data_IF_128570455215
#
_entry.id   IF_128570455215
#
_cell.length_a   1.000
_cell.length_b   1.000
_cell.length_c   1.000
_cell.angle_alpha   90.00
_cell.angle_beta   90.00
_cell.angle_gamma   90.00
#
_symmetry.space_group_name_H-M   'P 1'
#
loop_
_entity.id
_entity.type
_entity.pdbx_description
1 polymer ?
#
# COMPACT_ATOMS: atom_id res chain seq x y z
N UNK A 1 -16.70 11.41 6.44
CA UNK A 1 -16.25 9.95 7.53
C UNK A 1 -16.96 10.57 8.54
N UNK A 2 -16.79 11.71 9.28
CA UNK A 2 -16.90 12.41 10.41
C UNK A 2 -18.44 12.10 10.74
N UNK A 3 -19.23 12.07 10.08
CA UNK A 3 -20.75 12.16 9.93
C UNK A 3 -21.30 10.73 10.25
N UNK A 4 -20.29 9.70 9.84
CA UNK A 4 -20.70 8.53 9.73
C UNK A 4 -20.01 7.56 10.88
N UNK A 5 -19.33 8.14 11.85
CA UNK A 5 -18.42 7.59 12.76
C UNK A 5 -19.30 8.07 14.43
N UNK A 6 -18.93 7.63 15.28
CA UNK A 6 -18.98 8.05 16.80
C UNK A 6 -17.59 9.48 17.04
N UNK A 7 -16.83 8.65 16.43
CA UNK A 7 -15.79 10.21 16.43
C UNK A 7 -14.52 9.78 15.46
N UNK A 8 -14.28 10.90 15.24
CA UNK A 8 -12.60 10.70 14.24
C UNK A 8 -11.52 11.02 14.56
N UNK A 9 -10.49 10.54 14.70
CA UNK A 9 -9.19 11.34 14.89
C UNK A 9 -8.43 11.33 13.37
N UNK A 10 -7.44 12.82 13.68
CA UNK A 10 -6.93 12.79 12.41
C UNK A 10 -5.77 13.28 13.04
N UNK A 11 -4.49 12.73 12.50
CA UNK A 11 -2.87 12.99 12.82
C UNK A 11 -1.77 13.74 11.75
N UNK A 12 -1.45 14.77 11.80
CA UNK A 12 -1.02 15.46 11.01
C UNK A 12 0.31 15.85 11.00
N UNK A 13 0.95 16.02 10.11
CA UNK A 13 2.61 16.69 10.82
C UNK A 13 2.63 18.41 10.37
N UNK A 14 1.60 18.87 10.08
CA UNK A 14 1.68 20.15 9.86
C UNK A 14 0.75 20.76 10.85
N UNK A 15 1.26 21.92 11.99
CA UNK A 15 0.10 22.19 12.71
C UNK A 15 -0.88 23.12 11.84
N UNK A 16 -0.30 23.96 11.04
CA UNK A 16 -1.09 24.68 10.23
C UNK A 16 -2.51 23.66 9.54
N UNK A 17 -2.03 22.67 8.78
CA UNK A 17 -3.12 21.64 8.28
C UNK A 17 -4.21 21.67 9.42
N UNK A 18 -3.25 20.69 10.78
CA UNK A 18 -4.55 20.57 11.63
C UNK A 18 -5.30 21.84 11.93
N UNK A 19 -4.99 22.70 12.02
CA UNK A 19 -5.75 24.26 11.97
C UNK A 19 -6.88 24.52 11.26
N UNK A 20 -6.59 24.28 9.97
CA UNK A 20 -7.36 24.19 8.86
C UNK A 20 -8.36 23.46 8.68
N UNK A 21 -8.02 21.97 9.07
CA UNK A 21 -8.90 20.88 9.35
C UNK A 21 -10.03 21.05 10.59
N UNK A 22 -9.60 21.97 11.95
CA UNK A 22 -10.33 22.32 12.48
C UNK A 22 -11.54 23.39 12.45
N UNK A 23 -11.28 24.08 11.67
CA UNK A 23 -11.59 25.38 10.96
C UNK A 23 -12.77 24.62 10.21
N UNK A 24 -12.12 23.96 9.48
CA UNK A 24 -13.21 23.29 8.14
C UNK A 24 -14.06 22.59 8.89
N UNK A 25 -13.87 21.91 9.95
CA UNK A 25 -15.03 20.89 10.82
C UNK A 25 -15.96 21.76 11.42
N UNK A 26 -15.58 23.58 11.89
CA UNK A 26 -16.30 24.09 12.06
C UNK A 26 -17.41 24.87 11.91
N UNK A 27 -17.04 24.98 10.71
CA UNK A 27 -17.81 25.46 9.20
C UNK A 27 -19.15 24.49 8.80
N UNK A 28 -18.66 23.60 8.91
CA UNK A 28 -19.63 22.47 8.64
C UNK A 28 -20.32 21.92 10.09
N UNK A 29 -20.11 22.28 10.94
CA UNK A 29 -21.00 22.13 12.40
C UNK A 29 -20.17 20.50 13.00
N UNK A 30 -19.56 19.97 12.37
CA UNK A 30 -19.06 19.14 12.90
C UNK A 30 -18.10 19.23 13.99
N UNK A 31 -18.51 18.12 15.15
CA UNK A 31 -18.08 18.01 16.32
C UNK A 31 -17.23 16.83 16.92
N UNK A 32 -17.62 16.12 16.28
CA UNK A 32 -16.92 14.57 16.91
C UNK A 32 -15.59 14.38 16.29
N UNK A 33 -14.86 15.20 15.59
CA UNK A 33 -13.84 15.31 15.16
C UNK A 33 -12.05 15.82 16.44
N UNK A 34 -11.31 15.14 16.26
CA UNK A 34 -10.22 15.03 16.92
C UNK A 34 -8.93 15.68 16.16
N UNK A 35 -7.78 16.54 16.07
CA UNK A 35 -7.15 16.42 15.47
C UNK A 35 -5.31 17.27 16.26
N UNK A 36 -4.55 15.97 16.27
CA UNK A 36 -3.33 15.98 16.47
C UNK A 36 -2.05 16.21 15.51
N UNK A 37 -1.41 17.36 15.88
CA UNK A 37 -0.43 17.71 15.50
C UNK A 37 1.03 16.81 15.71
N UNK A 38 1.58 15.96 14.92
CA UNK A 38 2.69 15.47 15.19
C UNK A 38 3.12 14.20 14.24
N UNK A 39 4.59 13.85 13.83
CA UNK A 39 4.59 12.74 13.11
C UNK A 39 4.30 11.50 13.55
N UNK A 40 3.52 10.99 12.27
CA UNK A 40 2.92 9.33 12.25
C UNK A 40 4.01 8.50 11.65
N UNK A 41 4.82 8.21 13.65
CA UNK A 41 5.79 6.82 13.75
C UNK A 41 5.46 5.87 14.51
N UNK A 42 5.62 4.86 14.76
CA UNK A 42 5.28 3.58 15.30
C UNK A 42 5.30 3.64 16.98
N UNK A 43 6.61 4.42 16.85
CA UNK A 43 6.75 4.62 19.09
C UNK A 43 6.17 6.18 19.25
N UNK A 44 5.74 7.02 18.02
CA UNK A 44 4.53 8.16 18.50
C UNK A 44 3.27 7.55 18.88
N UNK A 45 2.77 6.81 18.22
CA UNK A 45 1.28 6.31 18.43
C UNK A 45 0.47 6.61 19.44
N UNK A 46 1.41 5.94 20.43
CA UNK A 46 1.03 5.99 21.95
C UNK A 46 0.25 7.10 22.78
N UNK A 47 1.19 8.44 21.98
CA UNK A 47 1.09 9.51 22.37
C UNK A 47 0.18 10.72 21.33
N UNK A 48 0.11 9.85 20.46
CA UNK A 48 -0.76 11.30 19.17
C UNK A 48 -2.25 10.53 18.87
N UNK A 49 -2.72 8.93 19.52
CA UNK A 49 -3.83 8.48 19.32
C UNK A 49 -4.17 8.06 20.89
N UNK A 50 -5.79 8.44 21.18
CA UNK A 50 -6.16 7.13 22.28
C UNK A 50 -5.87 5.85 22.48
N UNK A 51 -6.19 5.37 23.62
CA UNK A 51 -5.30 3.94 23.66
C UNK A 51 -7.10 3.19 23.03
N UNK A 52 -6.72 2.17 22.31
CA UNK A 52 -8.32 1.07 21.79
C UNK A 52 -8.92 1.05 23.14
N UNK A 53 -10.02 1.41 22.88
CA UNK A 53 -11.28 0.92 24.04
C UNK A 53 -12.07 -0.32 24.20
N UNK A 54 -11.75 -0.60 22.91
CA UNK A 54 -12.60 -2.01 22.74
C UNK A 54 -13.21 -1.66 21.24
N UNK A 55 -13.45 -0.30 21.04
CA UNK A 55 -14.61 -0.19 19.80
C UNK A 55 -13.99 -0.46 18.86
N UNK A 56 -14.90 -1.35 17.71
CA UNK A 56 -14.10 -1.19 16.10
C UNK A 56 -13.79 -0.22 15.22
N UNK A 57 -12.65 -0.40 15.02
CA UNK A 57 -11.68 1.15 14.63
C UNK A 57 -11.90 0.95 13.01
N UNK A 58 -11.84 1.70 11.99
CA UNK A 58 -11.92 1.96 10.48
C UNK A 58 -10.46 2.87 10.36
N UNK A 59 -9.01 2.44 9.87
CA UNK A 59 -8.60 3.34 9.44
C UNK A 59 -8.28 3.73 7.61
N UNK A 60 -8.33 4.83 7.57
CA UNK A 60 -7.98 5.64 6.77
C UNK A 60 -6.11 6.32 6.72
N UNK A 61 -5.51 5.66 5.91
CA UNK A 61 -4.03 6.37 5.46
C UNK A 61 -4.06 6.87 4.10
N UNK A 62 -3.20 7.59 4.49
CA UNK A 62 -2.51 8.47 2.94
C UNK A 62 -1.49 8.72 3.01
N UNK A 63 -0.29 7.74 3.14
CA UNK A 63 1.12 8.19 3.59
C UNK A 63 1.51 8.70 2.32
N UNK A 64 2.93 9.13 2.25
CA UNK A 64 3.56 9.85 1.29
C UNK A 64 4.45 8.89 0.31
N UNK A 65 4.76 9.24 -0.81
CA UNK A 65 5.18 8.17 -2.23
C UNK A 65 5.91 7.97 -1.60
N UNK A 66 6.75 7.59 -0.19
CA UNK A 66 7.51 6.86 -0.53
C UNK A 66 7.09 5.31 0.78
N UNK A 67 6.02 5.50 1.09
CA UNK A 67 4.90 4.95 1.95
C UNK A 67 5.32 5.21 3.20
N UNK A 68 4.68 4.21 4.35
CA UNK A 68 4.70 4.26 5.63
C UNK A 68 5.78 4.08 6.44
N UNK A 69 6.12 4.71 7.29
CA UNK A 69 7.31 4.92 8.33
C UNK A 69 7.64 3.19 8.52
N UNK A 70 8.67 2.74 8.91
CA UNK A 70 8.80 0.88 9.38
C UNK A 70 8.30 0.92 10.22
N UNK A 71 7.42 0.28 10.09
CA UNK A 71 6.93 -0.52 11.83
C UNK A 71 5.93 0.21 11.91
N UNK A 72 5.49 0.78 11.37
CA UNK A 72 3.81 1.84 11.35
C UNK A 72 2.83 1.00 11.47
N UNK A 73 2.90 0.05 10.79
CA UNK A 73 2.23 -0.69 10.06
C UNK A 73 1.22 -1.99 10.73
N UNK A 74 3.04 -2.48 11.78
CA UNK A 74 2.45 -3.14 12.72
C UNK A 74 2.25 -2.69 14.15
N UNK A 75 2.62 -1.30 14.35
CA UNK A 75 1.57 -0.97 15.62
C UNK A 75 0.30 -0.75 14.96
N UNK A 76 0.25 0.06 13.77
CA UNK A 76 -1.31 0.09 13.40
C UNK A 76 -2.38 -1.41 13.75
N UNK A 77 -1.75 -2.08 13.48
CA UNK A 77 -2.64 -3.90 13.25
C UNK A 77 -2.71 -4.07 14.79
N UNK A 78 -1.75 -3.77 15.97
CA UNK A 78 -2.31 -4.12 16.67
C UNK A 78 -3.49 -3.37 17.55
N UNK A 79 -4.09 -2.30 17.03
CA UNK A 79 -5.47 -1.46 17.10
C UNK A 79 -6.50 -2.37 16.82
N UNK A 80 -6.29 -3.66 16.03
CA UNK A 80 -7.25 -4.03 15.12
C UNK A 80 -7.95 -3.57 14.14
N UNK A 81 -7.97 -2.41 13.33
CA UNK A 81 -8.84 -2.12 13.09
C UNK A 81 -9.70 -3.11 11.74
N UNK A 82 -10.89 -2.86 11.91
CA UNK A 82 -11.85 -3.88 11.47
C UNK A 82 -11.52 -3.63 9.69
N UNK A 83 -11.09 -2.12 9.17
CA UNK A 83 -11.06 -2.41 8.09
C UNK A 83 -10.32 -1.10 7.95
N UNK A 84 -9.76 -1.36 6.73
CA UNK A 84 -8.19 -0.23 6.60
C UNK A 84 -8.60 0.30 5.27
N UNK A 85 -8.52 1.31 4.85
CA UNK A 85 -8.44 2.29 3.50
C UNK A 85 -7.07 2.59 3.83
N UNK A 86 -6.42 2.54 2.16
CA UNK A 86 -4.91 3.05 2.13
C UNK A 86 -4.68 3.32 0.75
N UNK A 87 -4.75 4.58 0.84
CA UNK A 87 -4.23 5.07 -1.13
C UNK A 87 -3.02 5.02 -1.15
N UNK A 88 -2.07 5.04 -2.21
CA UNK A 88 -0.80 4.56 -2.94
C UNK A 88 -1.13 5.70 -4.04
N UNK A 89 -0.23 6.43 -3.99
CA UNK A 89 -0.11 7.18 -4.80
C UNK A 89 1.70 7.11 -5.24
N UNK A 90 2.45 6.13 -5.04
CA UNK A 90 3.35 5.20 -5.08
C UNK A 90 3.66 3.78 -5.69
N UNK A 91 3.09 3.53 -7.02
CA UNK A 91 2.94 1.60 -7.04
C UNK A 91 4.13 1.08 -6.53
N UNK A 92 5.22 1.74 -6.76
CA UNK A 92 6.53 0.74 -6.25
C UNK A 92 6.51 0.41 -4.83
N UNK A 93 6.05 0.63 -3.87
CA UNK A 93 5.84 0.60 -2.88
C UNK A 93 4.62 0.03 -1.80
N UNK A 94 3.86 -0.25 -2.85
CA UNK A 94 2.21 -0.80 -2.79
C UNK A 94 2.67 -2.16 -2.51
N UNK A 95 3.40 -3.12 -3.21
CA UNK A 95 3.65 -4.28 -3.06
C UNK A 95 3.72 -4.97 -1.42
N UNK A 96 5.00 -4.08 -1.24
CA UNK A 96 5.56 -4.09 -0.18
C UNK A 96 4.75 -3.87 0.77
N UNK A 97 4.22 -2.66 1.08
CA UNK A 97 3.25 -2.54 2.06
C UNK A 97 2.00 -3.58 2.17
N UNK A 98 1.15 -3.65 1.31
CA UNK A 98 0.02 -4.85 1.33
C UNK A 98 0.70 -5.39 1.78
N UNK A 99 2.09 -6.35 1.20
CA UNK A 99 2.90 -7.69 2.57
C UNK A 99 3.01 -7.30 3.60
N UNK A 100 3.42 -6.35 4.37
CA UNK A 100 3.16 -6.06 5.88
C UNK A 100 1.78 -6.29 6.13
N UNK A 101 1.12 -5.50 5.78
CA UNK A 101 -0.35 -5.48 6.40
C UNK A 101 -0.89 -7.43 6.19
N UNK A 102 -0.65 -8.12 5.52
CA UNK A 102 -1.21 -9.64 4.92
C UNK A 102 -0.21 -10.39 6.46
N UNK A 103 0.92 -9.95 6.47
CA UNK A 103 1.99 -10.40 7.69
C UNK A 103 1.10 -10.36 9.35
N UNK A 104 0.45 -9.59 9.22
CA UNK A 104 -0.56 -8.58 10.23
C UNK A 104 -2.18 -9.80 10.25
N UNK A 105 -2.01 -10.59 9.49
CA UNK A 105 -3.64 -11.11 9.09
C UNK A 105 -4.62 -10.28 8.40
N UNK A 106 -4.19 -9.33 8.04
CA UNK A 106 -5.30 -8.39 6.72
C UNK A 106 -4.92 -9.10 4.70
N UNK A 107 -6.14 -8.72 4.54
CA UNK A 107 -6.33 -9.63 2.89
C UNK A 107 -6.70 -7.69 2.46
N UNK A 108 -6.51 -8.27 0.93
CA UNK A 108 -7.21 -7.04 -0.16
C UNK A 108 -8.88 -7.85 -0.17
N UNK A 109 -9.31 -6.86 0.03
CA UNK A 109 -10.80 -7.18 -0.34
C UNK A 109 -11.48 -6.74 -1.37
N UNK A 110 -10.46 -5.02 -1.86
CA UNK A 110 -10.91 -4.10 -2.99
C UNK A 110 -9.44 -3.69 -3.51
N UNK A 111 -9.42 -3.62 -4.72
CA UNK A 111 -8.44 -2.69 -5.10
C UNK A 111 -9.38 -1.59 -6.30
N UNK A 112 -9.05 0.07 -5.76
CA UNK A 112 -9.83 0.97 -6.77
C UNK A 112 -8.88 1.70 -7.40
N UNK A 113 -8.34 1.58 -8.55
CA UNK A 113 -7.59 2.87 -9.81
C UNK A 113 -8.38 4.06 -9.57
N UNK A 114 -7.30 5.12 -9.42
CA UNK A 114 -8.17 6.67 -10.06
C UNK A 114 -6.88 7.41 -10.58
N UNK A 115 -7.87 7.69 -11.83
CA UNK A 115 -6.91 8.67 -12.32
C UNK A 115 -7.46 10.01 -12.49
N UNK A 116 -6.27 10.65 -11.20
CA UNK A 116 -6.53 11.72 -10.65
C UNK A 116 -5.47 12.75 -11.51
N UNK A 117 -5.06 12.44 -12.59
CA UNK A 117 -3.63 13.14 -13.47
C UNK A 117 -3.82 12.59 -14.59
N UNK A 118 -4.38 13.07 -16.19
CA UNK A 118 -5.00 12.40 -16.86
C UNK A 118 -3.90 12.94 -17.90
N UNK A 119 -2.85 12.14 -18.46
CA UNK A 119 -2.37 12.53 -19.65
C UNK A 119 -0.51 12.41 -18.88
N UNK A 120 -0.87 12.16 -17.50
CA UNK A 120 0.56 11.36 -16.64
C UNK A 120 0.94 10.51 -16.66
N UNK A 121 2.05 9.97 -16.16
CA UNK A 121 2.45 8.62 -15.48
C UNK A 121 1.47 8.33 -14.36
N UNK A 122 1.33 9.51 -13.21
CA UNK A 122 1.31 9.49 -12.37
C UNK A 122 -0.70 8.50 -11.86
N UNK A 123 -0.60 7.49 -11.27
CA UNK A 123 -2.11 6.70 -11.00
C UNK A 123 -2.16 7.08 -9.40
N UNK A 124 -3.23 7.32 -8.91
CA UNK A 124 -3.75 6.83 -7.87
C UNK A 124 -4.22 5.91 -7.56
N UNK A 125 -4.04 4.85 -6.14
CA UNK A 125 -4.93 3.65 -5.96
C UNK A 125 -5.31 3.75 -4.61
N UNK A 126 -6.82 3.36 -4.45
CA UNK A 126 -7.36 2.91 -2.96
C UNK A 126 -7.13 1.50 -3.01
N UNK A 127 -6.68 1.08 -1.58
CA UNK A 127 -6.95 -0.45 -1.36
C UNK A 127 -7.96 -0.48 -0.27
N UNK A 128 -8.59 -1.21 -0.28
CA UNK A 128 -9.67 -1.97 1.19
C UNK A 128 -9.04 -2.87 1.31
N UNK A 129 -8.60 -3.07 2.72
CA UNK A 129 -7.97 -4.21 3.59
C UNK A 129 -8.83 -4.75 4.62
N UNK A 130 -9.30 -5.88 4.61
CA UNK A 130 -10.08 -6.19 5.81
C UNK A 130 -9.11 -7.64 6.46
N UNK A 131 -9.90 -8.22 7.72
CA UNK A 131 -8.92 -8.93 8.74
C UNK A 131 -9.38 -10.49 7.69
N UNK A 132 -8.53 -11.34 8.23
CA UNK A 132 -8.57 -12.70 7.56
C UNK A 132 -9.65 -13.74 8.61
N UNK A 133 -10.21 -13.51 7.88
CA UNK A 133 -11.66 -14.45 8.99
C UNK A 133 -11.59 -16.03 8.78
N UNK A 134 -11.11 -16.17 7.81
CA UNK A 134 -11.16 -17.53 7.28
C UNK A 134 -9.69 -18.14 7.40
N UNK A 135 -9.00 -17.29 7.76
CA UNK A 135 -7.35 -18.11 7.88
C UNK A 135 -6.37 -18.52 6.76
N UNK A 136 -7.15 -18.16 5.58
CA UNK A 136 -6.91 -18.02 4.33
C UNK A 136 -5.09 -18.06 4.02
N UNK A 137 -4.86 -16.56 4.76
CA UNK A 137 -3.53 -16.40 4.31
C UNK A 137 -2.15 -17.25 5.18
N UNK A 138 -2.56 -18.21 6.04
CA UNK A 138 -1.44 -19.06 6.66
C UNK A 138 -2.16 -20.66 6.27
N UNK A 139 -2.70 -20.56 5.01
CA UNK A 139 -3.74 -21.85 4.52
C UNK A 139 -2.37 -22.49 3.86
N UNK A 140 -1.96 -23.92 4.06
CA UNK A 140 -1.04 -24.54 3.21
C UNK A 140 -2.04 -25.16 2.12
N UNK A 141 -1.97 -24.51 1.05
CA UNK A 141 -2.35 -24.88 -0.16
C UNK A 141 -2.46 -26.69 -0.52
N UNK A 142 -4.05 -26.99 -0.28
CA UNK A 142 -4.05 -28.59 -0.48
C UNK A 142 -3.29 -28.67 -1.51
N UNK A 143 -2.49 -30.13 -1.70
CA UNK A 143 -1.37 -30.96 -2.49
C UNK A 143 0.02 -30.27 -2.59
N UNK A 144 0.54 -28.84 -1.77
CA UNK A 144 2.01 -28.44 -2.01
C UNK A 144 2.73 -28.54 -0.69
N UNK A 145 3.54 -29.42 -0.71
CA UNK A 145 4.69 -29.18 0.28
C UNK A 145 5.71 -28.04 -0.29
N UNK A 146 5.22 -27.10 -0.37
CA UNK A 146 6.88 -26.23 -0.23
C UNK A 146 7.69 -26.96 0.01
N UNK A 147 8.96 -27.39 -0.84
CA UNK A 147 10.53 -27.38 -0.37
C UNK A 147 10.86 -26.30 0.06
N UNK A 148 12.00 -26.10 0.64
CA UNK A 148 12.60 -24.71 0.92
C UNK A 148 13.48 -24.34 0.01
N UNK A 149 13.25 -24.84 -1.35
CA UNK A 149 13.62 -24.46 -3.10
C UNK A 149 12.21 -24.25 -3.52
N UNK A 150 11.64 -23.87 -3.52
CA UNK A 150 10.34 -23.96 -3.93
C UNK A 150 10.13 -22.14 -4.31
N UNK A 151 10.78 -21.34 -4.79
CA UNK A 151 10.52 -20.23 -5.02
C UNK A 151 9.68 -20.42 -6.29
N UNK A 152 8.31 -20.15 -5.97
CA UNK A 152 6.40 -20.23 -6.75
C UNK A 152 7.27 -18.63 -7.78
N UNK A 153 6.47 -19.07 -8.95
CA UNK A 153 6.51 -17.88 -10.14
C UNK A 153 6.29 -16.41 -9.76
N UNK A 154 8.06 -16.17 -9.17
CA UNK A 154 8.39 -14.90 -9.00
C UNK A 154 8.34 -14.56 -10.48
N UNK A 155 7.36 -13.04 -11.12
CA UNK A 155 7.14 -12.50 -11.95
C UNK A 155 8.74 -12.38 -12.94
N UNK A 156 9.30 -13.25 -13.68
CA UNK A 156 10.22 -13.27 -14.51
C UNK A 156 9.86 -11.92 -15.44
N UNK A 157 10.80 -11.24 -14.76
CA UNK A 157 11.03 -10.00 -15.70
C UNK A 157 11.40 -10.05 -17.17
N UNK A 158 10.37 -9.70 -18.25
CA UNK A 158 10.44 -10.49 -19.44
C UNK A 158 12.07 -10.32 -20.15
N UNK A 159 12.81 -11.57 -20.16
CA UNK A 159 13.97 -11.04 -20.70
C UNK A 159 14.28 -10.54 -22.13
N UNK A 160 14.22 -9.30 -22.34
CA UNK A 160 14.55 -8.83 -23.48
C UNK A 160 15.37 -9.95 -24.35
N UNK A 161 14.85 -10.71 -25.82
CA UNK A 161 15.55 -11.43 -26.43
C UNK A 161 16.52 -10.45 -27.29
N UNK A 162 17.51 -9.96 -27.28
CA UNK A 162 18.63 -9.68 -27.60
C UNK A 162 18.68 -10.68 -28.75
N UNK A 163 18.57 -9.95 -30.60
CA UNK A 163 19.16 -11.30 -31.58
C UNK A 163 20.08 -11.32 -31.16
N UNK A 164 20.42 -12.99 -31.32
CA UNK A 164 21.72 -13.57 -31.17
C UNK A 164 22.54 -13.57 -32.22
N UNK A 165 24.43 -13.34 -31.57
CA UNK A 165 25.10 -13.14 -32.23
C UNK A 165 25.38 -14.03 -33.36
N UNK A 166 24.48 -14.86 -33.43
CA UNK A 166 24.24 -15.63 -34.82
C UNK A 166 23.62 -15.03 -36.52
N UNK A 167 22.81 -13.53 -36.33
CA UNK A 167 22.31 -13.57 -37.36
C UNK A 167 23.74 -12.66 -38.33
N UNK A 168 24.06 -11.82 -37.53
CA UNK A 168 25.41 -11.64 -38.13
C UNK A 168 26.66 -12.07 -38.90
N UNK A 169 26.93 -13.07 -38.66
CA UNK A 169 27.63 -14.43 -39.06
C UNK A 169 27.22 -14.36 -40.40
N UNK A 170 26.14 -14.76 -40.80
CA UNK A 170 25.06 -14.82 -42.06
C UNK A 170 25.07 -13.90 -42.89
N UNK A 171 25.13 -12.57 -42.60
CA UNK A 171 25.63 -11.29 -43.46
C UNK A 171 26.86 -11.59 -44.00
N UNK A 172 28.04 -11.74 -43.04
CA UNK A 172 29.06 -11.64 -43.65
C UNK A 172 29.89 -12.39 -44.79
N UNK A 173 29.09 -13.87 -44.37
CA UNK A 173 29.50 -14.86 -45.51
C UNK A 173 28.97 -14.66 -47.04
N UNK A 174 27.90 -13.85 -46.95
CA UNK A 174 27.23 -13.82 -48.79
C UNK A 174 27.55 -12.37 -49.03
N UNK A 175 28.32 -11.49 -48.06
CA UNK A 175 29.12 -10.56 -48.92
C UNK A 175 30.27 -10.58 -49.37
N UNK A 176 31.15 -11.65 -49.42
CA UNK A 176 32.25 -12.61 -49.74
C UNK A 176 31.96 -13.07 -51.09
N UNK A 177 30.86 -14.02 -51.69
CA UNK A 177 30.58 -14.48 -52.63
C UNK A 177 30.44 -13.60 -53.57
N UNK A 178 29.98 -12.37 -53.49
CA UNK A 178 29.76 -11.19 -54.52
C UNK A 178 30.46 -10.55 -54.74
N UNK A 179 32.11 -10.68 -54.57
CA UNK A 179 33.20 -10.26 -54.83
C UNK A 179 34.12 -10.62 -55.80
N UNK A 180 33.72 -11.92 -56.30
CA UNK A 180 34.44 -12.42 -57.65
C UNK A 180 34.24 -11.71 -58.79
#
# INVERSE_FOLDING_TARGET
MARFCQTAWGVEGSSVACDSARQSAGLQKIRNTHFVAGKLEAKHLPKLLPRQDGNPEILLLDPPRQGTEIGLINALAERKPRRIVQLFCGMDVMPMEIGRWRKQGYMVAKVLPFDMFPGTANLEVMVVLLPDKYGLLNRKPPGRSISENDQGPLFRPMQSSSPGKGFLRRQAEKKNQRRR
#
